data_IF_018574100530
#
_entry.id   IF_018574100530
#
_cell.length_a   1.000
_cell.length_b   1.000
_cell.length_c   1.000
_cell.angle_alpha   90.00
_cell.angle_beta   90.00
_cell.angle_gamma   90.00
#
_symmetry.space_group_name_H-M   'P 1'
#
loop_
_entity.id
_entity.type
_entity.pdbx_description
1 polymer ?
#
# COMPACT_ATOMS: atom_id res chain seq x y z
N UNK A 1 13.07 9.33 31.86
CA UNK A 1 12.52 9.69 30.38
C UNK A 1 11.05 8.48 30.44
N UNK A 2 10.12 9.00 30.39
CA UNK A 2 9.02 8.26 30.58
C UNK A 2 8.75 7.25 28.84
N UNK A 3 8.70 5.80 29.43
CA UNK A 3 8.37 5.24 28.60
C UNK A 3 7.04 5.54 27.61
N UNK A 4 7.45 5.88 26.23
CA UNK A 4 6.19 6.37 25.14
C UNK A 4 5.71 4.96 25.05
N UNK A 5 4.03 4.61 25.17
CA UNK A 5 3.65 3.51 25.00
C UNK A 5 2.66 3.62 23.67
N UNK A 6 2.52 2.92 22.99
CA UNK A 6 1.21 2.49 21.86
C UNK A 6 0.46 3.53 22.31
N UNK A 7 -0.47 3.72 23.46
CA UNK A 7 -1.08 4.61 23.50
C UNK A 7 -0.82 6.03 23.39
N UNK A 8 0.55 6.23 24.00
CA UNK A 8 0.62 7.70 23.90
C UNK A 8 0.93 7.99 22.32
N UNK A 9 1.33 6.95 21.68
CA UNK A 9 1.55 7.67 20.27
C UNK A 9 0.10 7.75 19.10
N UNK A 10 -0.78 6.94 20.00
CA UNK A 10 -2.24 6.85 19.14
C UNK A 10 -2.92 8.24 19.18
N UNK A 11 -2.66 8.54 20.92
CA UNK A 11 -2.91 9.79 21.69
C UNK A 11 -2.70 10.74 21.07
N UNK A 12 -1.34 10.70 20.71
CA UNK A 12 -0.43 12.12 20.19
C UNK A 12 -0.17 11.95 18.94
N UNK A 13 -0.59 11.08 17.95
CA UNK A 13 -0.97 11.23 16.56
C UNK A 13 -2.15 12.23 16.58
N UNK A 14 -1.63 13.27 16.14
CA UNK A 14 -2.23 14.82 15.78
C UNK A 14 -3.62 14.66 14.81
N UNK A 15 -4.31 14.62 14.93
CA UNK A 15 -5.46 14.40 14.22
C UNK A 15 -6.01 15.72 13.62
N UNK A 16 -5.46 15.87 12.46
CA UNK A 16 -5.44 17.10 11.91
C UNK A 16 -6.83 17.90 12.18
N UNK A 17 -7.16 19.19 12.51
CA UNK A 17 -8.33 19.92 12.58
C UNK A 17 -9.38 19.16 11.60
N UNK A 18 -10.58 18.91 11.12
CA UNK A 18 -11.13 19.19 10.26
C UNK A 18 -11.41 20.44 9.56
N UNK A 19 -11.51 21.23 10.13
CA UNK A 19 -11.87 22.55 9.83
C UNK A 19 -10.72 23.28 8.51
N UNK A 20 -11.16 23.80 7.80
CA UNK A 20 -10.48 23.57 6.34
C UNK A 20 -9.77 22.68 5.69
N UNK A 21 -9.80 21.12 5.78
CA UNK A 21 -9.29 20.08 4.94
C UNK A 21 -9.59 20.09 3.81
N UNK A 22 -9.16 20.68 2.84
CA UNK A 22 -8.89 20.57 1.12
C UNK A 22 -7.95 19.79 1.54
N UNK A 23 -8.03 18.72 0.50
CA UNK A 23 -7.37 16.89 0.47
C UNK A 23 -6.22 17.76 -0.50
N UNK A 24 -4.70 17.40 -0.29
CA UNK A 24 -3.81 17.96 -0.71
C UNK A 24 -4.12 17.12 -1.81
N UNK A 25 -4.10 17.89 -3.66
CA UNK A 25 -4.47 17.72 -4.54
C UNK A 25 -3.06 16.90 -4.95
N UNK A 26 -3.24 15.79 -5.09
CA UNK A 26 -2.47 13.79 -5.53
C UNK A 26 -1.58 14.65 -6.64
N UNK A 27 -0.75 14.72 -6.65
CA UNK A 27 0.16 15.01 -7.80
C UNK A 27 -0.14 14.06 -8.67
N UNK A 28 -0.23 13.80 -9.90
CA UNK A 28 -0.52 12.37 -10.64
C UNK A 28 1.58 12.19 -10.56
N UNK A 29 1.71 11.20 -9.99
CA UNK A 29 2.80 10.46 -9.24
C UNK A 29 3.41 9.86 -10.49
N UNK A 30 4.66 11.02 -11.01
CA UNK A 30 5.58 10.83 -11.97
C UNK A 30 6.16 9.38 -11.15
N UNK A 31 6.25 8.52 -11.45
CA UNK A 31 6.54 7.31 -10.75
C UNK A 31 8.01 7.70 -10.39
N UNK A 32 8.36 8.01 -8.95
CA UNK A 32 9.76 8.49 -8.21
C UNK A 32 10.04 6.45 -8.66
N UNK A 33 10.79 6.28 -8.83
CA UNK A 33 11.55 4.50 -9.37
C UNK A 33 12.18 4.38 -7.72
N UNK A 34 11.41 4.22 -6.33
CA UNK A 34 11.83 3.60 -5.37
C UNK A 34 12.15 2.55 -5.44
N UNK A 35 14.08 2.46 -5.41
CA UNK A 35 14.31 1.16 -5.38
C UNK A 35 14.29 0.28 -4.01
N UNK A 36 13.16 -1.23 -4.21
CA UNK A 36 13.09 -1.09 -3.19
C UNK A 36 14.31 -1.83 -2.05
N UNK A 37 14.39 -1.38 -1.14
CA UNK A 37 15.06 -1.66 -0.24
C UNK A 37 15.58 -3.42 -0.07
N UNK A 38 16.57 -3.47 -0.02
CA UNK A 38 16.49 -5.10 -0.60
C UNK A 38 16.19 -5.78 1.30
N UNK A 39 15.80 -6.90 1.02
CA UNK A 39 15.71 -7.44 2.24
C UNK A 39 17.09 -8.21 2.85
N UNK A 40 17.82 -7.77 4.34
CA UNK A 40 18.80 -7.61 5.08
C UNK A 40 18.50 -8.16 6.06
N UNK A 41 18.94 -9.60 6.31
CA UNK A 41 18.83 -10.44 7.35
C UNK A 41 19.92 -9.75 8.67
N UNK A 42 21.31 -9.27 8.18
CA UNK A 42 21.90 -8.38 8.87
C UNK A 42 21.27 -7.90 9.58
N UNK A 43 20.37 -6.98 9.25
CA UNK A 43 19.39 -6.29 10.14
C UNK A 43 18.17 -6.69 11.04
N UNK A 44 18.01 -7.83 11.03
CA UNK A 44 17.69 -8.47 12.30
C UNK A 44 17.96 -8.56 13.59
N UNK A 45 17.13 -8.03 14.29
CA UNK A 45 17.00 -8.12 15.96
C UNK A 45 17.15 -9.73 16.45
N UNK A 46 17.79 -9.71 17.37
CA UNK A 46 18.02 -10.99 17.98
C UNK A 46 17.13 -10.55 19.52
N UNK A 47 16.15 -11.69 19.60
CA UNK A 47 15.16 -11.83 20.74
C UNK A 47 14.67 -13.13 21.32
N UNK A 48 14.47 -13.22 21.97
CA UNK A 48 13.76 -14.41 22.33
C UNK A 48 12.32 -14.80 21.91
N UNK A 49 11.42 -13.48 21.58
CA UNK A 49 10.47 -13.70 21.12
C UNK A 49 10.03 -13.17 19.49
N UNK A 50 9.17 -13.78 19.31
CA UNK A 50 8.67 -12.98 17.52
C UNK A 50 7.76 -11.81 17.40
N UNK A 51 8.14 -10.79 17.26
CA UNK A 51 7.18 -9.74 16.96
C UNK A 51 6.85 -9.98 15.45
N UNK A 52 5.54 -9.94 14.90
CA UNK A 52 4.42 -10.46 14.07
C UNK A 52 3.38 -9.09 13.80
N UNK A 53 3.95 -8.58 13.13
CA UNK A 53 2.58 -7.18 12.41
C UNK A 53 1.59 -7.70 11.58
N UNK A 54 0.27 -8.18 11.89
CA UNK A 54 -0.86 -7.90 11.20
C UNK A 54 -1.70 -6.99 10.56
N UNK A 55 -1.47 -6.43 9.20
CA UNK A 55 -2.18 -5.17 8.32
C UNK A 55 -3.02 -5.82 7.49
N UNK A 56 -5.04 -5.69 8.02
CA UNK A 56 -5.57 -6.26 7.71
C UNK A 56 -6.22 -5.15 6.49
N UNK A 57 -6.80 -5.34 5.95
CA UNK A 57 -7.51 -4.47 4.79
C UNK A 57 -7.08 -3.43 4.50
N UNK A 58 -6.07 -2.97 3.39
CA UNK A 58 -5.93 -1.36 3.49
C UNK A 58 -6.39 -1.20 2.06
N UNK A 59 -6.50 -1.86 1.30
CA UNK A 59 -8.21 -1.45 0.31
C UNK A 59 -7.62 -0.57 -0.53
N UNK A 60 -6.23 -0.40 -1.19
CA UNK A 60 -5.46 0.49 -1.99
C UNK A 60 -6.67 1.31 -2.94
N UNK A 61 -7.35 2.14 -3.25
CA UNK A 61 -7.83 2.26 -4.64
C UNK A 61 -8.22 3.88 -4.66
N UNK A 62 -8.69 4.33 -6.12
CA UNK A 62 -8.98 5.53 -6.18
C UNK A 62 -10.50 5.84 -6.88
N UNK A 63 -10.89 6.67 -7.04
CA UNK A 63 -11.98 7.26 -7.99
C UNK A 63 -11.14 8.52 -8.47
N UNK A 64 -11.39 8.62 -9.78
CA UNK A 64 -10.95 9.97 -10.60
C UNK A 64 -12.02 10.76 -10.71
N UNK A 65 -12.31 12.24 -10.62
CA UNK A 65 -13.03 13.34 -10.96
C UNK A 65 -12.99 13.78 -12.17
N UNK A 66 -13.89 14.10 -12.97
CA UNK A 66 -14.11 14.53 -14.47
C UNK A 66 -12.81 15.99 -14.63
N UNK A 67 -12.16 16.33 -13.44
CA UNK A 67 -11.09 17.46 -13.85
C UNK A 67 -9.79 16.75 -13.58
N UNK A 68 -9.71 15.58 -13.75
CA UNK A 68 -8.46 14.22 -13.52
C UNK A 68 -7.97 14.25 -12.18
N UNK A 69 -8.60 15.01 -11.07
CA UNK A 69 -7.75 14.68 -9.80
C UNK A 69 -8.77 13.66 -9.42
N UNK A 70 -7.52 12.74 -8.77
CA UNK A 70 -7.51 11.23 -7.98
C UNK A 70 -7.73 11.21 -6.55
N UNK A 71 -8.84 10.52 -5.66
CA UNK A 71 -9.14 10.84 -4.63
C UNK A 71 -9.29 9.10 -4.12
N UNK A 72 -8.80 9.05 -2.76
CA UNK A 72 -8.25 8.07 -2.49
C UNK A 72 -9.44 7.35 -1.75
N UNK A 73 -9.25 6.40 -1.89
CA UNK A 73 -10.39 5.22 -1.07
C UNK A 73 -10.01 4.60 0.18
N UNK A 74 -9.00 4.64 0.50
CA UNK A 74 -7.89 4.18 1.68
C UNK A 74 -7.43 5.63 2.30
N UNK A 75 -7.67 5.54 3.48
CA UNK A 75 -7.16 6.67 4.35
C UNK A 75 -5.61 6.84 4.85
N UNK A 76 -5.14 7.77 4.13
CA UNK A 76 -3.82 8.04 4.36
C UNK A 76 -2.89 8.55 5.69
N UNK A 77 -4.01 8.74 6.58
CA UNK A 77 -3.35 9.17 8.11
C UNK A 77 -3.57 7.66 9.03
N UNK A 78 -4.38 6.99 8.71
CA UNK A 78 -4.70 5.94 9.19
C UNK A 78 -3.03 5.22 8.40
N UNK A 79 -2.75 5.14 7.12
CA UNK A 79 -1.62 4.71 6.41
C UNK A 79 -0.22 5.23 7.51
N UNK A 80 -0.23 6.89 7.34
CA UNK A 80 0.84 7.30 8.19
C UNK A 80 0.75 6.81 9.90
N UNK A 81 -0.33 6.70 10.64
CA UNK A 81 -0.01 6.13 12.22
C UNK A 81 0.36 4.48 12.36
N UNK A 82 0.31 3.62 11.05
CA UNK A 82 0.68 2.85 10.58
C UNK A 82 2.05 2.65 10.56
N UNK A 83 2.94 3.59 10.22
CA UNK A 83 4.53 3.78 9.64
C UNK A 83 4.36 4.26 11.30
N UNK A 84 4.26 4.97 11.69
CA UNK A 84 5.05 5.72 13.05
C UNK A 84 5.08 4.39 13.78
N UNK A 85 3.60 3.47 13.66
CA UNK A 85 3.62 2.45 15.23
C UNK A 85 4.62 1.61 15.10
N UNK A 86 4.91 1.12 13.35
CA UNK A 86 5.67 0.15 12.67
C UNK A 86 7.16 0.21 13.01
N UNK A 87 7.54 1.95 12.77
CA UNK A 87 8.96 2.19 13.48
C UNK A 87 9.40 1.97 14.54
N UNK A 88 8.11 2.60 15.79
CA UNK A 88 8.19 2.39 16.95
C UNK A 88 8.68 1.24 17.33
N UNK A 89 7.80 0.19 16.71
CA UNK A 89 7.76 -1.28 17.13
C UNK A 89 9.55 -1.95 16.91
N UNK A 90 9.63 -1.54 15.40
CA UNK A 90 11.71 -1.36 14.84
C UNK A 90 12.02 -1.08 15.86
N UNK A 91 11.97 -0.18 16.23
CA UNK A 91 13.20 0.77 17.21
C UNK A 91 13.70 0.00 18.29
N UNK A 92 11.93 -0.06 19.14
CA UNK A 92 12.09 -0.87 20.63
C UNK A 92 12.02 -2.39 20.36
N UNK A 93 11.28 -2.99 19.59
CA UNK A 93 11.59 -4.38 20.12
C UNK A 93 12.10 -4.99 18.96
N UNK A 94 12.01 -4.88 17.55
CA UNK A 94 12.33 -5.18 16.16
C UNK A 94 11.29 -6.35 15.54
N UNK A 95 11.00 -5.89 14.63
CA UNK A 95 9.50 -6.27 13.72
C UNK A 95 10.59 -7.77 13.09
N UNK A 96 9.99 -8.80 12.83
CA UNK A 96 10.55 -9.99 12.43
C UNK A 96 9.44 -10.40 11.33
N UNK A 97 8.34 -9.88 11.14
CA UNK A 97 7.06 -10.19 10.01
C UNK A 97 6.25 -9.13 9.88
N UNK A 98 5.70 -9.09 9.20
CA UNK A 98 4.79 -8.03 8.51
C UNK A 98 3.71 -8.77 7.40
N UNK A 99 2.67 -8.93 8.00
CA UNK A 99 1.83 -9.93 7.26
C UNK A 99 0.12 -9.11 6.79
N UNK A 100 0.40 -8.88 5.80
CA UNK A 100 -1.12 -8.49 4.85
C UNK A 100 -1.87 -9.73 5.19
N UNK A 101 -3.10 -9.33 5.84
CA UNK A 101 -4.54 -10.14 5.51
C UNK A 101 -5.18 -10.55 4.53
N UNK A 102 -4.87 -10.02 3.31
CA UNK A 102 -5.27 -10.05 1.81
C UNK A 102 -6.06 -8.24 2.03
N UNK A 103 -6.61 -8.35 0.41
CA UNK A 103 -7.55 -7.06 0.17
C UNK A 103 -6.40 -5.52 0.26
N UNK A 104 -5.46 -5.99 -0.34
CA UNK A 104 -4.29 -4.85 -0.07
C UNK A 104 -4.67 -4.05 -1.53
N UNK A 105 -5.36 -4.33 -2.78
CA UNK A 105 -5.63 -3.46 -3.36
C UNK A 105 -7.23 -3.92 -3.93
N UNK A 106 -8.19 -2.19 -3.58
CA UNK A 106 -9.51 -1.98 -4.21
C UNK A 106 -9.96 -2.60 -5.44
N UNK A 107 -9.22 -2.26 -6.34
CA UNK A 107 -8.95 -2.35 -7.86
C UNK A 107 -10.91 -2.63 -8.26
N UNK A 108 -11.55 -1.42 -8.34
CA UNK A 108 -12.64 -1.37 -8.40
C UNK A 108 -13.55 -1.59 -9.69
N UNK A 109 -12.67 -1.42 -10.86
CA UNK A 109 -13.10 -1.19 -12.42
C UNK A 109 -12.97 -3.46 -12.34
N UNK A 110 -11.98 -3.74 -11.85
CA UNK A 110 -12.24 -5.59 -11.96
C UNK A 110 -13.36 -6.15 -11.42
N UNK A 111 -13.78 -5.48 -10.56
CA UNK A 111 -14.85 -6.00 -9.86
C UNK A 111 -16.10 -6.74 -10.82
N UNK A 112 -17.16 -7.20 -10.47
CA UNK A 112 -18.25 -7.62 -10.59
C UNK A 112 -19.66 -7.29 -11.22
N UNK A 113 -19.36 -5.94 -10.37
CA UNK A 113 -20.53 -4.85 -10.45
C UNK A 113 -20.66 -4.01 -11.45
N UNK A 114 -21.25 -2.96 -11.68
CA UNK A 114 -21.36 -2.51 -13.14
C UNK A 114 -20.29 -1.16 -12.78
N UNK A 115 -19.77 -1.02 -13.99
CA UNK A 115 -18.56 0.40 -14.07
C UNK A 115 -18.86 1.63 -13.71
N UNK A 116 -18.65 2.29 -12.89
CA UNK A 116 -18.53 3.98 -12.88
C UNK A 116 -17.48 4.62 -13.67
N UNK A 117 -17.98 5.56 -14.49
CA UNK A 117 -16.58 6.35 -15.03
C UNK A 117 -15.47 6.71 -14.40
N UNK A 118 -15.63 7.38 -12.80
CA UNK A 118 -14.83 7.86 -12.16
C UNK A 118 -14.26 6.41 -11.44
N UNK A 119 -13.88 5.21 -12.09
CA UNK A 119 -12.95 4.11 -11.66
C UNK A 119 -12.32 4.14 -12.83
N UNK A 120 -12.33 4.60 -14.41
CA UNK A 120 -11.08 4.31 -15.05
C UNK A 120 -10.30 5.11 -14.97
N UNK A 121 -9.10 4.18 -15.38
CA UNK A 121 -7.93 4.47 -15.27
C UNK A 121 -7.21 4.56 -13.65
N UNK A 122 -7.42 3.79 -12.60
CA UNK A 122 -7.53 4.04 -11.53
C UNK A 122 -6.64 2.97 -11.08
N UNK A 123 -6.58 2.02 -11.71
CA UNK A 123 -5.71 0.66 -11.13
C UNK A 123 -3.91 0.79 -10.76
N UNK A 124 -3.49 1.63 -12.25
CA UNK A 124 -2.12 1.93 -12.13
C UNK A 124 -1.58 2.43 -11.08
N UNK A 125 -2.43 3.94 -10.56
CA UNK A 125 -1.84 4.71 -9.61
C UNK A 125 -1.93 3.84 -8.44
N UNK A 126 -3.19 2.88 -8.33
CA UNK A 126 -3.32 1.90 -6.99
C UNK A 126 -2.19 0.78 -6.67
N UNK A 127 -1.99 0.23 -8.12
CA UNK A 127 -0.76 -0.51 -8.32
C UNK A 127 1.23 0.43 -7.62
N UNK A 128 0.67 1.60 -8.03
CA UNK A 128 1.87 2.53 -7.68
C UNK A 128 1.98 2.84 -5.95
N UNK A 129 1.22 3.14 -5.78
CA UNK A 129 1.05 3.38 -4.19
C UNK A 129 1.42 1.89 -3.33
N UNK A 130 0.74 1.22 -4.01
CA UNK A 130 0.58 0.02 -3.20
C UNK A 130 2.23 -0.66 -3.24
N UNK A 131 2.73 -0.46 -4.17
CA UNK A 131 4.39 -0.96 -4.28
C UNK A 131 5.44 0.31 -2.99
N UNK A 132 5.04 1.63 -3.69
CA UNK A 132 6.13 2.11 -2.35
C UNK A 132 5.20 2.37 -1.26
N UNK A 133 4.10 1.97 -0.67
CA UNK A 133 4.14 1.62 0.85
C UNK A 133 5.00 0.41 1.07
N UNK A 134 4.63 -0.57 0.33
CA UNK A 134 5.78 -1.68 0.58
C UNK A 134 7.18 -1.42 0.77
N UNK A 135 7.66 -0.68 -0.78
CA UNK A 135 8.92 -0.33 -0.46
C UNK A 135 9.43 0.71 1.37
N UNK A 136 8.81 1.44 1.46
CA UNK A 136 8.54 2.43 2.82
C UNK A 136 8.21 1.22 4.15
N UNK A 137 7.16 0.08 3.97
CA UNK A 137 7.44 -0.50 5.10
C UNK A 137 8.90 -1.68 5.06
N UNK A 138 9.41 -2.12 3.78
CA UNK A 138 10.93 -2.60 3.79
C UNK A 138 11.81 -1.29 4.21
N UNK A 139 11.87 -0.57 4.21
CA UNK A 139 13.01 0.90 4.55
C UNK A 139 12.66 0.78 5.94
N UNK A 140 11.98 0.59 6.65
CA UNK A 140 11.39 0.80 8.07
C UNK A 140 11.52 -0.28 8.42
N UNK A 141 11.64 -1.68 8.23
CA UNK A 141 12.21 -2.70 8.85
C UNK A 141 12.49 -3.82 8.03
N UNK A 142 14.00 -3.25 7.45
CA UNK A 142 14.73 -4.02 6.65
C UNK A 142 15.30 -5.56 6.89
N UNK A 143 14.97 -5.67 7.88
CA UNK A 143 15.33 -7.72 8.53
C UNK A 143 13.91 -8.04 8.58
N UNK A 144 12.51 -7.64 8.46
CA UNK A 144 11.28 -7.88 8.51
C UNK A 144 10.84 -9.04 7.24
N UNK A 145 10.77 -10.27 7.63
CA UNK A 145 9.97 -11.36 6.32
C UNK A 145 8.50 -9.97 6.14
N UNK A 146 8.05 -10.05 4.96
CA UNK A 146 7.04 -8.96 4.61
C UNK A 146 6.08 -10.43 3.29
N UNK A 147 4.95 -10.58 3.88
CA UNK A 147 4.54 -11.61 3.65
C UNK A 147 2.86 -10.78 2.77
N UNK A 148 2.65 -11.09 1.94
CA UNK A 148 1.35 -10.36 1.34
C UNK A 148 0.29 -12.19 0.94
N UNK A 149 -0.94 -11.70 1.78
CA UNK A 149 -1.56 -12.66 1.74
C UNK A 149 -2.65 -12.56 0.84
N UNK A 150 -3.34 -13.51 -0.06
CA UNK A 150 -4.27 -12.89 -1.63
C UNK A 150 -5.76 -12.98 -1.08
N UNK A 151 -6.51 -11.43 -1.18
CA UNK A 151 -7.77 -11.75 -0.68
C UNK A 151 -8.53 -11.47 -1.36
N UNK A 152 -10.01 -10.98 -1.90
CA UNK A 152 -10.81 -11.49 -2.71
C UNK A 152 -10.70 -10.32 -3.88
N UNK A 153 -10.47 -8.95 -3.48
CA UNK A 153 -10.15 -8.24 -3.88
C UNK A 153 -8.58 -8.42 -4.77
N UNK A 154 -7.85 -8.15 -4.24
CA UNK A 154 -6.52 -9.01 -4.97
C UNK A 154 -6.28 -10.27 -6.06
N UNK A 155 -7.12 -10.73 -5.66
CA UNK A 155 -7.43 -11.99 -7.07
C UNK A 155 -8.70 -10.94 -8.43
N UNK A 156 -9.01 -10.11 -7.93
CA UNK A 156 -9.64 -9.81 -9.19
C UNK A 156 -9.13 -9.07 -10.77
N UNK A 157 -7.73 -8.77 -10.12
CA UNK A 157 -6.64 -8.74 -11.30
C UNK A 157 -6.51 -10.11 -12.29
N UNK A 158 -6.16 -11.19 -11.40
CA UNK A 158 -6.55 -12.13 -12.40
C UNK A 158 -7.44 -13.08 -12.94
N UNK A 159 -8.51 -12.55 -12.16
CA UNK A 159 -9.74 -12.99 -12.91
C UNK A 159 -10.11 -11.80 -14.34
N UNK A 160 -10.22 -10.89 -13.83
CA UNK A 160 -9.88 -9.52 -15.02
C UNK A 160 -9.64 -9.71 -16.30
N UNK A 161 -7.89 -10.34 -16.20
CA UNK A 161 -6.90 -10.88 -16.88
C UNK A 161 -7.42 -11.84 -17.88
N UNK A 162 -7.83 -12.99 -17.18
CA UNK A 162 -8.27 -14.18 -17.58
C UNK A 162 -9.95 -14.22 -18.42
N UNK A 163 -10.78 -13.22 -18.27
CA UNK A 163 -12.39 -13.05 -18.55
C UNK A 163 -11.64 -11.99 -19.09
N UNK A 164 -10.88 -11.16 -19.74
CA UNK A 164 -10.42 -10.04 -20.80
C UNK A 164 -9.31 -9.63 -21.35
N UNK A 165 -9.25 -11.07 -21.48
CA UNK A 165 -7.27 -10.52 -21.89
C UNK A 165 -6.95 -10.30 -22.88
N UNK A 166 -7.92 -9.68 -24.14
CA UNK A 166 -7.47 -9.08 -24.69
C UNK A 166 -7.43 -7.06 -24.48
N UNK A 167 -8.27 -6.72 -23.59
CA UNK A 167 -8.98 -5.38 -23.16
C UNK A 167 -7.36 -5.11 -21.71
N UNK A 168 -6.84 -6.08 -21.31
CA UNK A 168 -5.28 -6.18 -20.44
C UNK A 168 -4.52 -6.23 -20.85
N UNK A 169 -4.43 -6.47 -22.09
CA UNK A 169 -2.78 -6.70 -23.12
C UNK A 169 -2.33 -4.85 -22.80
N UNK A 170 -1.28 -5.20 -22.26
CA UNK A 170 0.24 -3.85 -22.03
C UNK A 170 0.24 -3.30 -20.47
N UNK A 171 -1.22 -3.65 -19.76
CA UNK A 171 -0.76 -3.74 -18.17
C UNK A 171 0.48 -4.19 -17.81
N UNK A 172 0.98 -3.13 -17.11
CA UNK A 172 2.63 -3.57 -16.41
C UNK A 172 2.55 -3.88 -15.35
N UNK A 173 3.28 -4.13 -14.26
CA UNK A 173 3.78 -3.78 -12.97
C UNK A 173 3.86 -2.43 -12.28
N UNK A 174 3.46 -2.33 -11.45
CA UNK A 174 4.17 -1.37 -10.68
C UNK A 174 5.22 -0.46 -11.29
N UNK A 175 5.50 0.93 -11.29
CA UNK A 175 6.87 1.39 -11.55
C UNK A 175 7.76 0.42 -12.84
N UNK A 176 7.10 0.36 -13.69
CA UNK A 176 7.53 -0.86 -14.72
C UNK A 176 8.16 0.38 -15.83
N UNK A 177 9.17 0.13 -16.35
CA UNK A 177 9.79 0.60 -17.20
C UNK A 177 9.45 0.46 -18.63
N UNK A 178 9.51 1.34 -19.70
CA UNK A 178 8.68 1.03 -21.06
C UNK A 178 9.48 -0.47 -21.51
N UNK A 179 10.39 -0.85 -21.27
CA UNK A 179 11.33 -2.02 -21.75
C UNK A 179 10.47 -3.49 -21.43
N UNK A 180 9.74 -3.10 -19.72
CA UNK A 180 9.21 -4.67 -18.63
C UNK A 180 8.05 -5.07 -19.77
N UNK A 181 8.14 -6.28 -20.05
CA UNK A 181 6.61 -6.79 -20.23
C UNK A 181 5.81 -6.61 -19.86
N UNK A 182 4.25 -6.38 -20.27
CA UNK A 182 3.14 -6.43 -20.05
C UNK A 182 2.89 -7.33 -18.91
N UNK A 183 2.18 -7.52 -17.88
CA UNK A 183 1.68 -8.58 -16.99
C UNK A 183 1.09 -9.93 -18.08
N UNK A 184 0.33 -9.33 -19.61
CA UNK A 184 -0.27 -10.26 -20.64
C UNK A 184 0.75 -10.25 -21.64
N UNK A 185 1.63 -10.97 -21.95
CA UNK A 185 2.36 -11.05 -23.40
C UNK A 185 1.74 -11.93 -23.96
#
# INVERSE_FOLDING_TARGET
MSEMTILDVLNNAVMPSTEGWAWPPIQPANPTVINPAVYDESKKVAHDSKLIVFVPDPQIGYRKYEDGTLDPFHDDRAIDVHFQILAYLQEKYGVDEIIHLGDYLDLPTMGKYAQEEMFAHTVQPALDYGHNLLAKQRATCPGAKIVLLEGNHDCRMQRYVVANAMASKGIKRANATPEDWPVMS
#
